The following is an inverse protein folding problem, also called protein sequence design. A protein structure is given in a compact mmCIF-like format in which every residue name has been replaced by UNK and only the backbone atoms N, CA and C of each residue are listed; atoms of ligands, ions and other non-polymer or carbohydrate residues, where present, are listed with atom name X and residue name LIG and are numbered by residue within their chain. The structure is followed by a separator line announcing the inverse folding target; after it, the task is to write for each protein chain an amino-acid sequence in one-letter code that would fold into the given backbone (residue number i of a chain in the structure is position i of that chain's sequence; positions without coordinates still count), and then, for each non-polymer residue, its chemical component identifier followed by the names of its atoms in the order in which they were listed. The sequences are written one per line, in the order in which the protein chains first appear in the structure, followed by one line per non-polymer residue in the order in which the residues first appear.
data_IF_217824537470
#
_entry.id   IF_217824537470
#
_cell.length_a   1.000
_cell.length_b   1.000
_cell.length_c   1.000
_cell.angle_alpha   90.00
_cell.angle_beta   90.00
_cell.angle_gamma   90.00
#
_symmetry.space_group_name_H-M   'P 1'
#
loop_
_entity.id
_entity.type
_entity.pdbx_description
1 polymer ?
#
# COMPACT_ATOMS: atom_id res chain seq x y z
N UNK A 1 -51.29 46.68 10.97
CA UNK A 1 -50.34 46.37 9.68
C UNK A 1 -48.91 46.26 9.35
N UNK A 2 -48.72 44.84 8.19
CA UNK A 2 -47.89 43.88 8.30
C UNK A 2 -48.14 43.14 8.89
N UNK A 3 -48.88 41.83 8.47
CA UNK A 3 -48.86 41.24 7.23
C UNK A 3 -47.33 40.03 7.20
N UNK A 4 -47.78 38.84 7.31
CA UNK A 4 -46.90 37.43 6.99
C UNK A 4 -47.54 36.19 6.88
N UNK A 5 -48.88 35.98 6.44
CA UNK A 5 -48.40 34.78 5.52
C UNK A 5 -48.52 33.57 6.08
N UNK A 6 -49.05 32.48 6.20
CA UNK A 6 -49.27 30.99 6.42
C UNK A 6 -49.84 30.24 4.92
N UNK A 7 -48.32 29.67 4.84
CA UNK A 7 -48.62 28.83 3.39
C UNK A 7 -47.75 28.02 3.62
N UNK A 8 -47.69 26.82 3.07
CA UNK A 8 -48.47 25.65 2.72
C UNK A 8 -47.45 24.19 2.46
N UNK A 9 -47.81 23.15 2.63
CA UNK A 9 -47.03 21.71 2.95
C UNK A 9 -46.97 22.03 1.03
N UNK A 10 -45.66 21.26 0.38
CA UNK A 10 -45.19 21.00 -0.56
C UNK A 10 -43.97 19.67 -0.80
N UNK A 11 -44.36 18.48 0.08
CA UNK A 11 -43.65 17.56 -0.47
C UNK A 11 -43.46 17.66 -1.30
N UNK A 12 -42.11 18.17 -2.26
CA UNK A 12 -41.82 17.13 -3.15
C UNK A 12 -40.65 16.45 -3.67
N UNK A 13 -41.23 15.17 -3.64
CA UNK A 13 -40.34 14.24 -4.19
C UNK A 13 -39.45 13.99 -5.04
N UNK A 14 -37.91 14.36 -5.07
CA UNK A 14 -37.19 14.13 -5.90
C UNK A 14 -36.21 13.22 -5.74
N UNK A 15 -36.67 11.85 -5.99
CA UNK A 15 -35.68 10.75 -6.27
C UNK A 15 -35.18 10.06 -7.76
N UNK A 16 -34.02 11.13 -7.97
CA UNK A 16 -33.37 10.88 -8.94
C UNK A 16 -32.82 9.61 -9.01
N UNK A 17 -32.46 8.63 -9.90
CA UNK A 17 -31.21 7.71 -9.96
C UNK A 17 -32.12 6.32 -9.44
N UNK A 18 -32.43 5.60 -10.92
CA UNK A 18 -32.48 3.99 -11.49
C UNK A 18 -30.72 3.93 -11.15
N UNK A 19 -30.48 2.62 -10.07
CA UNK A 19 -29.26 2.06 -9.28
C UNK A 19 -28.89 1.25 -10.90
N UNK A 20 -27.40 2.34 -11.57
CA UNK A 20 -27.09 1.50 -12.29
C UNK A 20 -25.93 0.64 -11.38
N UNK A 21 -26.30 -0.97 -11.67
CA UNK A 21 -25.81 -2.03 -11.01
C UNK A 21 -24.07 -1.53 -11.22
N UNK A 22 -23.46 -1.65 -10.02
CA UNK A 22 -22.37 -1.99 -9.39
C UNK A 22 -21.55 -2.50 -10.46
N UNK A 23 -21.18 -2.51 -11.12
CA UNK A 23 -20.33 -3.09 -11.99
C UNK A 23 -18.94 -3.62 -11.43
N UNK A 24 -18.95 -4.83 -10.32
CA UNK A 24 -17.81 -5.25 -9.81
C UNK A 24 -17.10 -5.72 -11.10
N UNK A 25 -16.10 -5.10 -11.57
CA UNK A 25 -15.40 -5.84 -12.06
C UNK A 25 -14.73 -7.41 -11.83
N UNK A 26 -15.53 -8.32 -12.82
CA UNK A 26 -14.90 -9.76 -12.45
C UNK A 26 -13.55 -9.82 -12.97
N UNK A 27 -12.38 -9.86 -11.72
CA UNK A 27 -11.17 -10.19 -11.58
C UNK A 27 -11.36 -11.39 -12.36
N UNK A 28 -10.16 -11.45 -13.49
CA UNK A 28 -9.41 -12.37 -13.82
C UNK A 28 -9.16 -13.81 -13.02
N UNK A 29 -9.16 -15.00 -13.05
CA UNK A 29 -8.59 -16.08 -12.27
C UNK A 29 -6.86 -15.41 -12.00
N UNK A 30 -6.22 -14.61 -13.43
CA UNK A 30 -4.92 -14.81 -13.30
C UNK A 30 -4.43 -13.14 -12.04
N UNK A 31 -5.60 -12.66 -12.12
CA UNK A 31 -5.49 -11.46 -11.36
C UNK A 31 -5.65 -11.55 -9.62
N UNK A 32 -6.67 -12.40 -9.22
CA UNK A 32 -6.19 -12.95 -8.23
C UNK A 32 -5.19 -13.57 -7.77
N UNK A 33 -5.05 -14.74 -8.61
CA UNK A 33 -3.58 -15.91 -8.31
C UNK A 33 -2.59 -13.91 -8.12
N UNK A 34 -1.93 -13.06 -8.81
CA UNK A 34 -0.97 -12.65 -9.32
C UNK A 34 -1.25 -11.96 -7.09
N UNK A 35 -2.58 -11.35 -6.72
CA UNK A 35 -2.67 -10.77 -5.74
C UNK A 35 -2.39 -11.82 -4.51
N UNK A 36 -3.09 -13.01 -4.42
CA UNK A 36 -2.60 -13.96 -3.93
C UNK A 36 -0.83 -14.14 -3.20
N UNK A 37 -0.53 -14.01 -4.49
CA UNK A 37 1.03 -14.07 -4.43
C UNK A 37 1.78 -13.14 -3.81
N UNK A 38 1.16 -11.73 -4.06
CA UNK A 38 1.87 -10.59 -3.17
C UNK A 38 1.54 -10.66 -2.07
N UNK A 39 0.20 -11.27 -1.47
CA UNK A 39 -0.08 -10.86 -0.29
C UNK A 39 0.86 -12.18 0.99
N UNK A 40 0.95 -13.36 0.48
CA UNK A 40 2.05 -14.44 1.02
C UNK A 40 3.48 -13.74 1.07
N UNK A 41 3.80 -13.35 0.01
CA UNK A 41 5.16 -12.43 0.31
C UNK A 41 5.13 -11.44 1.03
N UNK A 42 4.36 -10.53 1.70
CA UNK A 42 4.11 -9.70 2.42
C UNK A 42 4.25 -10.11 3.40
N UNK A 43 3.57 -11.12 3.85
CA UNK A 43 3.26 -12.10 5.67
C UNK A 43 4.71 -12.61 5.75
N UNK A 44 5.17 -13.26 4.67
CA UNK A 44 6.53 -13.68 4.68
C UNK A 44 7.85 -12.72 5.38
N UNK A 45 7.81 -11.67 4.02
CA UNK A 45 8.78 -10.78 4.58
C UNK A 45 8.34 -10.00 5.85
N UNK A 46 7.14 -10.11 6.55
CA UNK A 46 6.82 -9.40 7.82
C UNK A 46 7.74 -10.46 9.11
N UNK A 47 7.24 -11.75 8.35
CA UNK A 47 7.79 -12.50 9.58
C UNK A 47 9.18 -12.77 9.75
N UNK A 48 10.22 -12.28 8.57
CA UNK A 48 11.83 -12.15 8.14
C UNK A 48 12.23 -10.50 9.52
N UNK A 49 11.42 -9.76 9.51
CA UNK A 49 11.48 -8.51 10.18
C UNK A 49 12.03 -8.62 11.60
N UNK A 50 13.01 -9.08 12.09
CA UNK A 50 13.20 -8.94 13.72
C UNK A 50 13.84 -8.19 14.55
N UNK A 51 13.72 -7.01 14.39
CA UNK A 51 14.02 -6.20 15.17
C UNK A 51 13.07 -6.11 16.70
N UNK A 52 14.26 -6.31 17.88
CA UNK A 52 13.20 -6.29 18.81
C UNK A 52 12.32 -5.33 19.14
N UNK A 53 12.51 -4.33 18.90
CA UNK A 53 11.82 -3.11 19.42
C UNK A 53 10.58 -2.56 18.46
N UNK A 54 10.65 -3.11 17.48
CA UNK A 54 9.94 -3.45 16.77
C UNK A 54 8.19 -4.36 16.59
N UNK A 55 7.13 -3.99 16.40
CA UNK A 55 5.73 -5.12 15.89
C UNK A 55 5.56 -4.30 14.23
N UNK A 56 5.80 -5.34 13.57
CA UNK A 56 5.80 -5.62 12.68
C UNK A 56 3.59 -5.84 12.07
N UNK A 57 3.32 -4.96 11.17
CA UNK A 57 1.47 -5.10 11.03
C UNK A 57 1.63 -5.49 9.50
N UNK A 58 0.84 -5.70 8.92
CA UNK A 58 0.58 -5.80 7.47
C UNK A 58 -0.16 -5.85 7.14
N UNK A 59 -0.44 -4.78 5.48
CA UNK A 59 -1.65 -5.12 4.75
C UNK A 59 -1.72 -5.82 3.91
N UNK A 60 -2.32 -5.70 3.32
CA UNK A 60 -2.89 -7.44 2.53
C UNK A 60 -3.94 -6.69 1.10
N UNK A 61 -4.40 -7.31 0.15
CA UNK A 61 -5.45 -7.22 -0.32
C UNK A 61 -6.86 -7.46 -0.26
N UNK A 62 -6.86 -8.48 0.96
CA UNK A 62 -7.59 -9.26 1.79
C UNK A 62 -8.84 -8.12 2.89
N UNK A 63 -6.96 -7.90 3.62
CA UNK A 63 -7.44 -7.00 5.28
C UNK A 63 -6.09 -5.84 4.89
N UNK A 64 -6.89 -4.85 5.41
CA UNK A 64 -6.28 -3.58 4.96
C UNK A 64 -6.72 -2.35 6.46
N UNK A 65 -6.09 -3.05 7.89
CA UNK A 65 -6.67 -2.78 8.97
C UNK A 65 -5.22 -2.03 9.84
N UNK A 66 -4.55 -1.67 8.83
CA UNK A 66 -3.33 -0.89 9.54
C UNK A 66 -2.98 0.43 8.53
N UNK A 67 -4.03 1.86 8.78
CA UNK A 67 -3.38 3.16 7.92
C UNK A 67 -2.90 3.47 8.75
N UNK A 68 -2.33 4.25 7.65
CA UNK A 68 -1.19 5.37 8.32
C UNK A 68 -2.09 6.76 7.37
N UNK A 69 -1.84 8.02 8.52
CA UNK A 69 -2.46 9.27 8.29
C UNK A 69 -1.54 9.89 6.75
N UNK A 70 -1.86 10.24 6.03
CA UNK A 70 -1.11 10.73 4.95
C UNK A 70 -1.87 12.23 4.43
N UNK A 71 -1.69 13.13 4.68
CA UNK A 71 -2.41 14.70 4.59
C UNK A 71 -2.05 14.86 2.73
N UNK A 72 -1.10 14.58 2.30
CA UNK A 72 -0.66 14.73 0.60
C UNK A 72 -1.61 13.67 0.00
N UNK A 73 -2.48 12.54 0.84
CA UNK A 73 -3.47 12.00 -0.34
C UNK A 73 -5.07 13.03 0.02
N UNK A 74 -5.43 12.72 -1.21
CA UNK A 74 -7.10 13.26 -1.31
C UNK A 74 -8.09 12.28 0.24
N UNK A 75 -7.59 10.91 0.05
CA UNK A 75 -8.10 10.26 0.97
C UNK A 75 -7.80 10.36 2.70
N UNK A 76 -6.72 11.28 2.54
CA UNK A 76 -6.16 11.39 4.02
C UNK A 76 -5.56 10.33 4.70
N UNK A 77 -5.15 9.07 4.04
CA UNK A 77 -4.94 8.11 4.61
C UNK A 77 -3.89 7.57 3.55
N UNK A 78 -2.98 6.38 3.74
CA UNK A 78 -2.00 5.53 2.90
C UNK A 78 -2.34 4.30 3.71
N UNK A 79 -2.41 2.82 3.07
CA UNK A 79 -1.76 1.58 3.45
C UNK A 79 -0.34 1.02 2.80
N UNK A 80 0.70 1.19 3.51
CA UNK A 80 1.68 0.39 3.09
C UNK A 80 1.78 -1.20 3.72
N UNK A 81 2.15 -2.03 2.42
CA UNK A 81 2.24 -2.89 2.83
C UNK A 81 2.74 -3.60 4.04
N UNK A 82 3.16 -3.52 4.69
CA UNK A 82 4.55 -3.20 5.63
C UNK A 82 4.06 -1.68 6.59
N UNK A 83 3.61 -1.98 7.88
CA UNK A 83 3.48 -0.96 8.98
C UNK A 83 4.07 -1.80 10.07
N UNK A 84 5.51 -0.48 10.54
CA UNK A 84 6.42 -1.35 11.40
C UNK A 84 6.56 0.11 12.47
N UNK A 85 5.96 -0.11 13.67
CA UNK A 85 6.16 0.45 14.76
C UNK A 85 6.35 0.10 16.19
N UNK A 86 7.06 1.03 16.54
CA UNK A 86 8.35 0.98 18.08
C UNK A 86 6.61 0.75 19.23
N UNK A 87 7.16 -0.87 19.77
CA UNK A 87 6.94 -2.00 21.21
C UNK A 87 6.27 -1.02 22.06
N UNK A 88 6.71 -0.05 22.06
CA UNK A 88 6.72 1.19 23.45
C UNK A 88 5.75 2.15 23.38
N UNK A 89 5.90 3.12 22.44
CA UNK A 89 5.43 4.31 22.27
C UNK A 89 3.85 4.10 20.99
N UNK A 90 4.16 3.11 20.37
CA UNK A 90 3.31 2.75 19.80
C UNK A 90 3.46 3.75 18.07
N UNK A 91 4.52 4.45 18.02
CA UNK A 91 4.82 5.51 16.93
C UNK A 91 5.45 4.49 15.62
N UNK A 92 4.67 5.17 14.41
CA UNK A 92 5.48 4.45 13.42
C UNK A 92 7.00 4.94 12.84
N UNK A 93 7.77 3.84 13.41
CA UNK A 93 8.94 3.36 12.96
C UNK A 93 9.13 3.69 11.71
N UNK A 94 8.81 2.46 10.57
CA UNK A 94 9.14 2.48 9.49
C UNK A 94 7.73 1.95 8.47
N UNK A 95 7.49 1.86 7.20
CA UNK A 95 6.72 1.78 6.01
C UNK A 95 7.67 0.76 4.89
N UNK A 96 6.89 -0.44 4.97
CA UNK A 96 7.50 -1.10 3.97
C UNK A 96 6.52 -1.54 2.13
N UNK A 97 7.43 -1.42 1.54
CA UNK A 97 6.34 -1.89 -0.04
C UNK A 97 6.97 -2.99 0.04
N UNK A 98 6.05 -3.83 -0.97
CA UNK A 98 6.42 -4.95 -1.19
C UNK A 98 6.04 -5.23 -2.60
N UNK A 99 7.50 -5.73 -3.71
CA UNK A 99 6.71 -5.49 -5.07
C UNK A 99 7.29 -6.94 -5.50
N UNK A 100 6.58 -7.03 -6.63
CA UNK A 100 6.65 -8.42 -7.44
C UNK A 100 6.89 -8.01 -9.04
N UNK A 101 7.21 -9.15 -9.47
CA UNK A 101 7.07 -8.75 -11.03
C UNK A 101 6.22 -7.91 -11.94
N UNK A 102 4.96 -8.61 -11.54
CA UNK A 102 3.44 -8.17 -11.89
C UNK A 102 3.08 -6.80 -11.30
N UNK A 103 3.45 -6.06 -9.88
CA UNK A 103 3.87 -5.06 -9.74
C UNK A 103 3.99 -3.84 -10.02
N UNK A 104 5.58 -4.43 -10.23
CA UNK A 104 6.65 -3.70 -11.16
C UNK A 104 5.92 -2.97 -12.34
N UNK A 105 5.56 -4.28 -13.40
CA UNK A 105 5.15 -4.51 -14.47
C UNK A 105 3.28 -3.38 -14.77
N UNK A 106 2.93 -2.99 -13.51
CA UNK A 106 1.72 -2.32 -12.83
C UNK A 106 1.68 -1.16 -13.22
N UNK A 107 0.65 -0.33 -12.65
CA UNK A 107 0.85 0.93 -12.56
C UNK A 107 1.30 2.01 -11.69
N UNK A 108 2.40 2.47 -12.11
CA UNK A 108 3.67 3.67 -11.20
C UNK A 108 3.58 3.21 -9.59
N UNK A 109 4.57 2.63 -9.85
CA UNK A 109 4.80 1.75 -8.49
C UNK A 109 5.91 3.07 -7.62
N UNK A 110 6.13 3.66 -8.50
CA UNK A 110 7.20 4.95 -8.04
C UNK A 110 5.58 6.19 -7.34
N UNK A 111 4.71 5.98 -7.75
CA UNK A 111 3.72 6.95 -6.64
C UNK A 111 3.29 6.52 -5.64
N UNK A 112 3.69 5.60 -5.23
CA UNK A 112 3.35 4.61 -3.54
C UNK A 112 4.79 4.87 -3.37
N UNK A 113 5.90 4.91 -3.65
CA UNK A 113 7.15 4.95 -3.04
C UNK A 113 7.43 6.34 -2.66
N UNK A 114 7.01 7.27 -3.92
CA UNK A 114 6.79 8.41 -3.21
C UNK A 114 6.05 9.39 -1.71
N UNK A 115 4.86 7.98 -1.55
CA UNK A 115 4.03 8.71 -0.99
C UNK A 115 4.54 7.95 0.57
N UNK A 116 5.07 6.72 0.36
CA UNK A 116 6.05 6.01 1.95
C UNK A 116 7.50 6.94 2.33
N UNK A 117 8.14 7.29 1.27
CA UNK A 117 9.31 8.19 1.43
C UNK A 117 8.48 9.42 2.15
N UNK A 118 7.37 9.81 1.69
CA UNK A 118 7.23 11.41 2.54
C UNK A 118 6.48 11.03 3.78
N UNK A 119 5.93 9.58 4.36
CA UNK A 119 5.16 9.09 5.61
C UNK A 119 6.69 9.04 6.61
N UNK A 120 7.44 8.65 6.63
CA UNK A 120 8.63 8.07 7.25
C UNK A 120 10.06 8.24 6.68
N UNK A 121 10.83 9.02 7.35
CA UNK A 121 12.07 8.87 7.01
C UNK A 121 12.76 7.22 6.38
N UNK A 122 11.97 6.34 7.40
CA UNK A 122 12.18 4.80 7.32
C UNK A 122 11.84 4.05 6.40
N UNK A 123 11.88 4.80 5.10
CA UNK A 123 10.98 3.76 4.21
C UNK A 123 11.97 2.76 3.72
N UNK A 124 11.30 1.65 3.13
CA UNK A 124 11.79 0.23 2.38
C UNK A 124 11.04 -0.28 1.48
N UNK A 125 11.56 -0.90 0.52
CA UNK A 125 11.30 -0.98 -0.60
C UNK A 125 12.00 -2.76 -0.62
N UNK A 126 11.10 -3.93 -1.26
CA UNK A 126 11.21 -5.27 -0.76
C UNK A 126 11.28 -5.37 -2.67
N UNK A 127 12.12 -6.02 -3.52
CA UNK A 127 12.08 -6.30 -4.65
C UNK A 127 12.30 -7.62 -5.27
N UNK A 128 12.07 -8.13 -6.29
CA UNK A 128 12.53 -9.61 -6.91
C UNK A 128 14.31 -8.85 -6.90
N UNK A 129 14.68 -10.25 -6.56
CA UNK A 129 16.01 -9.92 -7.44
C UNK A 129 16.69 -9.98 -8.72
N UNK A 130 15.92 -10.30 -9.65
CA UNK A 130 15.87 -9.74 -10.74
C UNK A 130 15.25 -8.60 -11.40
N UNK A 131 14.98 -7.43 -10.79
CA UNK A 131 14.64 -6.81 -11.25
C UNK A 131 15.26 -5.85 -10.20
N UNK A 132 16.47 -5.65 -9.73
CA UNK A 132 17.04 -4.95 -8.91
C UNK A 132 17.48 -3.64 -9.47
N UNK A 133 18.25 -3.79 -11.15
CA UNK A 133 18.65 -2.71 -11.97
C UNK A 133 17.60 -1.67 -12.29
N UNK A 134 16.03 -2.25 -12.75
CA UNK A 134 15.36 -1.67 -12.77
C UNK A 134 14.43 -0.47 -11.93
N UNK A 135 14.67 -1.35 -10.91
CA UNK A 135 14.06 -0.77 -9.67
C UNK A 135 14.89 0.51 -8.98
N UNK A 136 16.40 0.35 -9.22
CA UNK A 136 16.70 1.44 -9.09
C UNK A 136 16.79 2.77 -10.15
N UNK A 137 16.99 2.28 -11.42
CA UNK A 137 16.59 3.25 -12.33
C UNK A 137 15.68 4.13 -12.23
N UNK A 138 14.02 3.28 -12.18
CA UNK A 138 13.23 3.66 -11.23
C UNK A 138 12.88 4.70 -10.15
N UNK A 139 13.74 4.58 -9.21
CA UNK A 139 13.91 4.90 -7.77
C UNK A 139 14.70 6.48 -7.98
N UNK A 140 15.93 6.19 -9.06
CA UNK A 140 16.70 7.40 -9.57
C UNK A 140 15.61 8.35 -10.22
N UNK A 141 15.37 8.25 -11.01
CA UNK A 141 14.25 8.85 -11.68
C UNK A 141 13.14 9.49 -11.16
N UNK A 142 12.45 9.18 -9.92
CA UNK A 142 11.46 9.39 -8.90
C UNK A 142 11.80 10.33 -8.47
N UNK A 143 13.32 10.56 -8.04
CA UNK A 143 13.88 10.88 -6.91
C UNK A 143 14.01 10.56 -5.62
N UNK A 144 13.13 9.28 -5.65
CA UNK A 144 13.08 8.29 -4.62
C UNK A 144 14.42 7.59 -3.66
N UNK A 145 14.49 7.69 -2.55
CA UNK A 145 15.50 7.22 -2.03
C UNK A 145 14.82 6.60 -0.32
N UNK A 146 14.91 5.12 -0.34
CA UNK A 146 14.01 4.54 0.77
C UNK A 146 15.79 4.38 1.33
N UNK A 147 15.49 4.34 2.78
CA UNK A 147 16.45 3.86 3.69
C UNK A 147 16.97 2.40 3.65
N UNK A 148 16.26 1.64 3.01
CA UNK A 148 16.78 0.29 2.17
C UNK A 148 15.88 -0.09 0.97
N UNK A 149 16.98 -0.60 0.34
CA UNK A 149 16.35 -1.41 -0.69
C UNK A 149 16.44 -2.88 -0.41
N UNK A 150 16.09 -3.81 -0.29
CA UNK A 150 16.11 -5.24 -0.60
C UNK A 150 15.40 -5.93 -1.53
N UNK A 151 16.35 -6.96 -1.68
CA UNK A 151 16.16 -8.03 -2.52
C UNK A 151 15.37 -9.34 -2.00
N UNK A 152 14.56 -9.65 -3.00
CA UNK A 152 14.03 -11.35 -2.40
C UNK A 152 14.08 -12.25 -3.47
N UNK A 153 14.81 -13.70 -3.15
CA UNK A 153 14.62 -14.34 -4.28
C UNK A 153 14.48 -15.71 -3.18
N UNK A 154 13.83 -17.17 -4.01
CA UNK A 154 13.71 -18.03 -3.29
C UNK A 154 14.78 -19.26 -4.02
N UNK A 155 15.05 -19.65 -2.76
CA UNK A 155 16.30 -20.60 -3.20
C UNK A 155 15.57 -22.08 -3.61
N UNK A 156 16.42 -22.96 -3.87
CA UNK A 156 15.77 -24.41 -4.39
C UNK A 156 15.23 -24.93 -3.66
N UNK A 157 14.98 -24.58 -2.36
CA UNK A 157 14.64 -25.35 -0.82
C UNK A 157 12.98 -24.34 -0.92
N UNK A 158 12.66 -24.05 -1.45
CA UNK A 158 10.91 -22.72 -1.74
C UNK A 158 11.70 -21.78 -0.47
N UNK A 159 12.50 -21.62 0.40
CA UNK A 159 13.31 -20.80 1.51
C UNK A 159 13.40 -19.31 0.72
N UNK A 160 12.43 -18.33 1.32
CA UNK A 160 12.47 -17.06 1.07
C UNK A 160 13.72 -16.36 1.68
N UNK A 161 14.81 -15.43 0.88
CA UNK A 161 16.10 -15.17 0.95
C UNK A 161 15.93 -13.56 1.04
N UNK A 162 16.15 -12.78 1.77
CA UNK A 162 16.40 -11.33 1.82
C UNK A 162 17.68 -10.92 1.94
N UNK A 163 18.42 -10.13 1.36
CA UNK A 163 19.62 -9.37 1.37
C UNK A 163 19.63 -7.87 1.15
N UNK A 164 20.01 -7.00 1.30
CA UNK A 164 20.32 -5.78 0.98
C UNK A 164 20.99 -5.66 -0.17
N UNK A 165 20.16 -4.59 -1.09
CA UNK A 165 21.21 -4.21 -2.59
C UNK A 165 22.15 -3.50 -2.09
N UNK A 166 23.14 -4.05 -3.20
CA UNK A 166 24.51 -3.02 -2.93
C UNK A 166 24.44 -1.89 -3.37
N UNK A 167 25.38 -0.90 -2.66
CA UNK A 167 25.55 0.32 -2.88
C UNK A 167 25.91 0.84 -4.28
#
# INVERSE_FOLDING_TARGET
MADTSIASHRASNRRLGTEAPLHTPKMTHAEDALRQQHDILVEMLARRIKIPQWTVAVNTSAARDHLVPCPALPAGAFYPDLVMTERFTGRIAAVGEVETEATLAGEEPEARWWVAAYLTPKFFVYVPEACEKEVKERLRRARVRPAGLFLYFFSARNALLVRRAGG
#
